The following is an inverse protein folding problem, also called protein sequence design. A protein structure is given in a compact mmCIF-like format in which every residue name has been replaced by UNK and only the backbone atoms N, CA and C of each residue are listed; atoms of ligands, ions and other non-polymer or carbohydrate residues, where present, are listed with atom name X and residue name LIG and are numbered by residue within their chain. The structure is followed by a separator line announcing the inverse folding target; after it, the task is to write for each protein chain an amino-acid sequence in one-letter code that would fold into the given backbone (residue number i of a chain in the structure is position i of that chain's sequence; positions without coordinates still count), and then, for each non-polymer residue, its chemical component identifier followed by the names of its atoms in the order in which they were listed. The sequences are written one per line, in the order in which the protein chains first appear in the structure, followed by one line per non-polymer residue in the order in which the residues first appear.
data_IF_902257380325
#
_entry.id   IF_902257380325
#
_cell.length_a   1.000
_cell.length_b   1.000
_cell.length_c   1.000
_cell.angle_alpha   90.00
_cell.angle_beta   90.00
_cell.angle_gamma   90.00
#
_symmetry.space_group_name_H-M   'P 1'
#
loop_
_entity.id
_entity.type
_entity.pdbx_description
1 polymer ?
#
# COMPACT_ATOMS: atom_id res chain seq x y z
N UNK A 1 14.88 8.41 -5.98
CA UNK A 1 14.35 9.55 -5.46
C UNK A 1 12.41 9.07 -5.20
N UNK A 2 11.82 8.94 -4.21
CA UNK A 2 10.86 8.51 -3.97
C UNK A 2 9.79 9.14 -3.73
N UNK A 3 8.38 9.31 -4.50
CA UNK A 3 7.20 10.08 -4.11
C UNK A 3 6.56 9.89 -3.10
N UNK A 4 6.11 11.28 -2.10
CA UNK A 4 5.17 10.66 -1.12
C UNK A 4 3.70 11.03 -1.65
N UNK A 5 2.96 9.88 -1.51
CA UNK A 5 1.61 10.49 -1.89
C UNK A 5 0.65 10.44 -0.45
N UNK A 6 -0.15 11.11 -0.78
CA UNK A 6 -1.75 11.34 0.56
C UNK A 6 -2.31 9.85 0.32
N UNK A 7 -2.93 9.56 0.82
CA UNK A 7 -3.82 8.04 0.71
C UNK A 7 -5.15 8.32 1.68
N UNK A 8 -5.98 6.92 1.90
CA UNK A 8 -6.42 6.42 2.65
C UNK A 8 -6.34 4.72 2.55
N UNK A 9 -6.41 4.52 3.37
CA UNK A 9 -7.02 3.07 3.98
C UNK A 9 -8.18 2.71 4.11
N UNK A 10 -8.70 1.89 3.30
CA UNK A 10 -10.00 1.34 3.30
C UNK A 10 -10.48 -0.27 3.79
N UNK A 11 -10.39 -0.74 5.27
CA UNK A 11 -10.39 -1.98 5.59
C UNK A 11 -12.20 -2.65 5.00
N UNK A 12 -12.08 -3.65 4.53
CA UNK A 12 -13.44 -3.99 4.20
C UNK A 12 -13.33 -5.33 5.07
N UNK A 13 -14.53 -5.70 5.95
CA UNK A 13 -14.60 -6.51 6.85
C UNK A 13 -15.74 -7.72 5.91
N UNK A 14 -15.59 -9.32 6.54
CA UNK A 14 -16.57 -10.19 5.87
C UNK A 14 -17.69 -10.18 7.07
N UNK A 15 -18.86 -11.22 6.89
CA UNK A 15 -19.89 -11.16 7.59
C UNK A 15 -19.62 -11.33 9.00
N UNK A 16 -18.56 -12.07 9.38
CA UNK A 16 -17.82 -12.91 10.95
C UNK A 16 -17.34 -11.04 11.93
N UNK A 17 -16.76 -10.48 10.87
CA UNK A 17 -15.55 -9.22 10.96
C UNK A 17 -13.89 -9.34 10.86
N UNK A 18 -13.76 -10.29 9.87
CA UNK A 18 -12.23 -10.54 10.03
C UNK A 18 -12.41 -9.72 8.72
N UNK A 19 -10.74 -9.33 8.22
CA UNK A 19 -10.27 -8.58 7.29
C UNK A 19 -10.63 -9.36 6.11
N UNK A 20 -11.39 -9.24 4.97
CA UNK A 20 -11.42 -9.59 3.44
C UNK A 20 -10.95 -8.62 2.98
N UNK A 21 -10.69 -7.17 2.44
CA UNK A 21 -9.79 -6.35 1.99
C UNK A 21 -8.79 -5.61 2.46
N UNK A 22 -8.01 -4.89 2.08
CA UNK A 22 -6.99 -4.14 2.23
C UNK A 22 -7.31 -2.88 1.52
N UNK A 23 -7.80 -1.89 0.88
CA UNK A 23 -7.99 -0.97 -0.39
C UNK A 23 -7.30 0.41 0.59
N UNK A 24 -6.23 0.58 -0.54
CA UNK A 24 -5.28 1.80 -0.45
C UNK A 24 -5.47 2.52 -1.60
N UNK A 25 -5.98 3.50 -1.30
CA UNK A 25 -6.89 4.55 -2.60
C UNK A 25 -6.20 5.96 -2.53
N UNK A 26 -5.44 5.89 -3.34
CA UNK A 26 -4.47 6.59 -3.41
C UNK A 26 -4.84 8.23 -4.36
N UNK A 27 -4.07 9.64 -3.72
CA UNK A 27 -4.72 11.05 -4.55
C UNK A 27 -3.11 11.45 -5.15
N UNK A 28 -3.39 11.83 -6.16
CA UNK A 28 -2.34 12.56 -7.34
C UNK A 28 -1.38 11.51 -7.39
N UNK A 29 -1.92 9.86 -8.02
CA UNK A 29 -0.89 9.30 -8.83
C UNK A 29 -0.87 10.56 -10.35
N UNK A 30 0.05 10.37 -11.36
CA UNK A 30 0.56 10.42 -12.38
C UNK A 30 -1.06 10.01 -13.59
N UNK A 31 -1.34 10.57 -14.77
CA UNK A 31 -2.66 10.20 -15.39
C UNK A 31 -2.21 9.10 -16.29
N UNK A 32 -1.02 9.16 -17.22
CA UNK A 32 -0.24 8.02 -17.86
C UNK A 32 0.48 7.15 -17.10
N UNK A 33 0.33 6.92 -15.80
CA UNK A 33 1.04 5.81 -15.46
C UNK A 33 0.54 4.31 -15.20
N UNK A 34 1.24 3.85 -15.97
CA UNK A 34 0.91 1.77 -16.04
C UNK A 34 0.75 1.23 -14.43
N UNK A 35 0.84 -0.15 -14.40
CA UNK A 35 0.73 -0.65 -13.18
C UNK A 35 1.50 -0.75 -12.14
N UNK A 36 1.18 -0.90 -11.23
CA UNK A 36 1.95 -1.12 -10.09
C UNK A 36 2.90 -2.32 -9.80
N UNK A 37 3.97 -2.07 -9.62
CA UNK A 37 4.98 -3.31 -9.14
C UNK A 37 5.61 -3.26 -8.37
N UNK A 38 6.66 -4.42 -7.54
CA UNK A 38 7.86 -4.69 -6.74
C UNK A 38 7.05 -4.13 -5.25
N UNK A 39 5.53 -3.72 -4.96
CA UNK A 39 4.85 -3.36 -3.92
C UNK A 39 5.47 -4.07 -2.63
N UNK A 40 5.79 -3.45 -1.72
CA UNK A 40 6.57 -3.58 -0.25
C UNK A 40 5.16 -2.92 0.52
N UNK A 41 5.02 -4.21 1.62
CA UNK A 41 4.30 -3.49 2.88
C UNK A 41 5.39 -3.19 4.33
N UNK A 42 4.98 -2.46 4.44
CA UNK A 42 6.22 -2.04 6.27
C UNK A 42 5.24 -2.41 7.25
N UNK A 43 5.17 -3.13 8.14
CA UNK A 43 4.19 -2.94 9.82
C UNK A 43 5.16 -1.53 10.35
N UNK A 44 6.33 -1.48 10.16
CA UNK A 44 6.66 -0.38 10.94
C UNK A 44 8.05 0.39 10.27
N UNK A 45 7.42 1.59 9.38
CA UNK A 45 7.97 2.38 8.85
C UNK A 45 9.47 3.19 9.27
N UNK A 46 9.61 3.46 10.49
CA UNK A 46 10.12 4.36 11.03
C UNK A 46 11.16 4.01 12.01
N UNK A 47 10.49 2.70 12.45
CA UNK A 47 11.22 2.08 14.39
C UNK A 47 9.78 1.53 14.61
N UNK A 48 9.79 1.23 15.86
CA UNK A 48 8.73 0.69 16.95
C UNK A 48 7.44 1.71 16.88
N UNK A 49 6.45 1.36 17.07
CA UNK A 49 5.11 1.70 16.69
C UNK A 49 5.01 2.82 15.91
N UNK A 50 5.44 3.46 14.48
CA UNK A 50 5.59 4.16 13.51
C UNK A 50 4.36 3.47 12.72
N UNK A 51 4.16 4.24 11.85
CA UNK A 51 2.66 4.13 10.85
C UNK A 51 3.56 3.20 9.87
N UNK A 52 2.52 2.35 9.52
CA UNK A 52 2.30 1.17 8.29
C UNK A 52 2.54 1.99 7.17
N UNK A 53 2.91 1.41 6.32
CA UNK A 53 3.68 1.74 5.05
C UNK A 53 3.68 0.71 4.18
N UNK A 54 2.92 1.80 2.50
CA UNK A 54 3.14 0.82 1.15
C UNK A 54 4.27 1.54 0.67
N UNK A 55 5.21 0.72 -0.31
CA UNK A 55 6.15 1.39 -1.48
C UNK A 55 5.69 0.57 -2.17
N UNK A 56 5.92 1.00 -3.61
CA UNK A 56 5.35 0.70 -4.97
C UNK A 56 6.49 1.54 -6.25
N UNK A 57 6.76 0.78 -7.09
CA UNK A 57 7.29 1.23 -8.31
C UNK A 57 6.10 1.18 -9.24
N UNK A 58 6.02 2.55 -9.88
CA UNK A 58 5.29 2.59 -11.17
C UNK A 58 5.85 3.82 -12.21
N UNK A 59 5.80 3.32 -13.38
CA UNK A 59 7.03 3.85 -14.76
C UNK A 59 7.78 4.51 -14.12
N UNK A 60 8.69 3.81 -13.68
CA UNK A 60 10.16 4.08 -12.84
C UNK A 60 10.71 5.01 -12.09
N UNK A 61 9.11 5.33 -11.45
CA UNK A 61 9.35 6.48 -10.40
C UNK A 61 8.82 5.23 -8.65
N UNK A 62 9.50 5.71 -8.07
CA UNK A 62 9.24 4.89 -6.62
C UNK A 62 8.11 5.41 -5.53
N UNK A 63 7.08 4.80 -5.38
CA UNK A 63 5.92 5.93 -4.55
C UNK A 63 5.56 5.21 -3.21
N UNK A 64 5.67 6.21 -1.97
CA UNK A 64 5.49 5.77 -0.78
C UNK A 64 4.59 6.17 -0.24
N UNK A 65 3.77 5.74 0.80
CA UNK A 65 2.23 5.90 1.12
C UNK A 65 2.24 5.50 2.32
N UNK A 66 1.66 6.28 3.34
CA UNK A 66 1.73 5.88 5.25
C UNK A 66 0.23 5.63 5.54
N UNK A 67 -0.25 5.14 6.64
CA UNK A 67 -1.28 4.91 6.53
C UNK A 67 -1.13 5.82 7.82
N UNK A 68 -2.79 6.78 7.49
CA UNK A 68 -2.58 8.42 8.50
C UNK A 68 -3.20 7.61 10.11
N UNK A 69 -2.92 6.35 10.44
CA UNK A 69 -3.05 6.14 11.96
C UNK A 69 -1.82 5.78 12.32
N UNK A 70 -1.09 6.18 13.55
CA UNK A 70 -0.22 5.25 14.37
C UNK A 70 -0.55 3.89 14.76
N UNK A 71 0.59 3.26 14.40
CA UNK A 71 0.20 1.78 14.80
C UNK A 71 0.27 1.75 16.08
N UNK A 72 0.95 2.87 17.25
CA UNK A 72 0.59 3.07 18.75
C UNK A 72 -0.66 3.25 18.89
N UNK A 73 -1.12 4.26 18.14
CA UNK A 73 -2.30 4.53 18.66
C UNK A 73 -3.59 3.17 18.25
N UNK A 74 -3.66 3.35 17.39
CA UNK A 74 -4.92 1.59 16.83
C UNK A 74 -3.95 0.36 16.28
N UNK A 75 -3.44 -0.80 17.45
CA UNK A 75 -2.55 -1.89 17.88
C UNK A 75 -3.21 -2.87 17.07
N UNK A 76 -4.67 -2.77 17.58
CA UNK A 76 -5.48 -3.47 16.88
C UNK A 76 -5.59 -4.32 15.61
N UNK A 77 -5.54 -2.88 14.66
CA UNK A 77 -6.14 -2.07 13.18
C UNK A 77 -4.74 -2.69 12.80
N UNK A 78 -3.71 -2.28 13.66
CA UNK A 78 -2.43 -2.54 12.63
C UNK A 78 -1.59 -3.96 12.70
N UNK A 79 -2.08 -4.83 13.43
CA UNK A 79 -2.22 -6.56 13.89
C UNK A 79 -3.06 -7.34 12.35
N UNK A 80 -4.51 -7.02 12.47
CA UNK A 80 -5.08 -6.77 11.69
C UNK A 80 -4.62 -7.11 10.19
N UNK A 81 -4.17 -5.69 9.74
CA UNK A 81 -2.98 -5.26 8.38
C UNK A 81 -1.90 -6.23 8.23
N UNK A 82 -1.45 -6.56 9.40
CA UNK A 82 -0.19 -7.59 9.76
C UNK A 82 -0.66 -8.81 9.03
N UNK A 83 -2.05 -9.43 9.51
CA UNK A 83 -2.25 -10.60 9.74
C UNK A 83 -2.84 -10.76 8.00
N UNK A 84 -3.42 -9.73 7.61
CA UNK A 84 -3.75 -9.66 5.83
C UNK A 84 -2.82 -9.83 4.71
N UNK A 85 -1.76 -8.78 5.00
CA UNK A 85 -0.77 -9.23 4.46
C UNK A 85 0.12 -10.57 4.00
N UNK A 86 0.37 -10.99 5.59
CA UNK A 86 0.89 -12.10 5.73
C UNK A 86 0.82 -13.36 5.15
N UNK A 87 -0.53 -13.64 4.97
CA UNK A 87 -1.46 -14.61 4.71
C UNK A 87 -2.06 -14.42 3.74
N UNK A 88 -2.22 -13.46 2.53
CA UNK A 88 -2.89 -13.46 1.15
C UNK A 88 -1.62 -12.64 0.25
N UNK A 89 -0.41 -11.99 0.65
CA UNK A 89 0.82 -11.75 -0.25
C UNK A 89 0.03 -10.56 -1.45
N UNK A 90 -1.31 -9.91 -1.28
CA UNK A 90 -1.17 -8.90 -2.29
C UNK A 90 -1.97 -7.84 -1.73
N UNK A 91 -2.20 -6.77 -2.24
CA UNK A 91 -2.54 -5.49 -1.90
C UNK A 91 -3.17 -4.63 -3.31
N UNK A 92 -4.71 -4.43 -2.69
CA UNK A 92 -6.01 -3.49 -3.73
C UNK A 92 -5.09 -1.94 -4.04
N UNK A 93 -4.45 -1.86 -4.89
CA UNK A 93 -4.13 0.06 -4.99
C UNK A 93 -5.48 0.30 -5.99
N UNK A 94 -5.77 1.99 -5.47
CA UNK A 94 -7.14 2.53 -5.53
C UNK A 94 -7.06 3.83 -6.00
N UNK A 95 -7.67 4.10 -6.89
CA UNK A 95 -7.39 5.93 -7.34
C UNK A 95 -8.55 6.52 -8.19
N UNK A 96 -8.41 7.47 -8.40
CA UNK A 96 -9.72 8.40 -9.40
C UNK A 96 -8.53 8.94 -10.68
N UNK A 97 -8.92 8.47 -11.65
CA UNK A 97 -7.97 9.38 -12.95
C UNK A 97 -8.81 9.48 -14.14
N UNK A 98 -9.05 10.81 -14.54
CA UNK A 98 -9.52 10.87 -16.03
C UNK A 98 -8.81 9.92 -17.23
N UNK A 99 -10.26 9.52 -17.76
CA UNK A 99 -9.37 8.66 -19.04
C UNK A 99 -9.56 9.30 -20.68
N UNK A 100 -8.61 9.83 -20.70
CA UNK A 100 -8.33 10.21 -21.97
C UNK A 100 -9.35 10.17 -23.23
N UNK A 101 -9.36 8.67 -23.10
CA UNK A 101 -10.05 8.02 -24.47
C UNK A 101 -11.89 7.86 -23.86
N UNK A 102 -12.04 8.17 -22.61
CA UNK A 102 -13.80 8.49 -22.40
C UNK A 102 -14.16 9.78 -21.76
N UNK A 103 -14.88 10.35 -22.58
CA UNK A 103 -15.49 12.04 -21.75
C UNK A 103 -16.26 11.72 -21.20
N UNK A 104 -15.66 10.72 -19.88
CA UNK A 104 -17.13 10.44 -18.67
C UNK A 104 -16.03 11.09 -17.15
N UNK A 105 -15.34 11.75 -17.19
CA UNK A 105 -14.50 12.07 -16.37
C UNK A 105 -13.79 11.15 -15.51
N UNK A 106 -13.17 11.79 -14.18
CA UNK A 106 -13.13 10.28 -13.52
C UNK A 106 -13.48 9.37 -13.33
N UNK A 107 -12.97 8.45 -13.37
CA UNK A 107 -13.05 7.37 -13.65
C UNK A 107 -12.11 6.00 -12.15
N UNK A 108 -12.68 5.09 -11.65
CA UNK A 108 -11.82 4.71 -10.12
C UNK A 108 -10.90 3.49 -11.33
N UNK A 109 -9.39 3.24 -11.18
CA UNK A 109 -8.32 2.55 -11.39
C UNK A 109 -8.52 1.72 -10.12
N UNK A 110 -8.35 -0.11 -10.05
CA UNK A 110 -7.72 -0.69 -9.35
C UNK A 110 -6.85 -1.37 -10.14
N UNK A 111 -5.81 -1.89 -8.89
CA UNK A 111 -5.11 -2.75 -9.20
C UNK A 111 -4.39 -4.06 -7.95
N UNK A 112 -4.60 -4.99 -8.02
CA UNK A 112 -4.73 -6.05 -7.23
C UNK A 112 -3.00 -6.31 -7.75
N UNK A 113 -1.55 -6.30 -6.51
CA UNK A 113 -0.61 -5.98 -6.97
C UNK A 113 0.00 -7.10 -5.78
N UNK A 114 0.61 -8.04 -6.01
CA UNK A 114 1.81 -8.82 -5.15
C UNK A 114 2.56 -7.88 -3.98
N UNK A 115 2.15 -7.73 -2.86
CA UNK A 115 3.51 -7.20 -2.01
C UNK A 115 4.14 -8.48 -1.25
N UNK A 116 5.13 -7.49 -0.85
CA UNK A 116 6.05 -8.14 0.05
C UNK A 116 6.11 -7.65 1.15
N UNK A 117 5.92 -8.60 2.21
CA UNK A 117 5.23 -8.17 3.75
C UNK A 117 7.12 -7.94 4.33
N UNK A 118 7.67 -6.48 5.72
CA UNK A 118 8.48 -7.10 6.20
C UNK A 118 7.96 -6.25 7.63
N UNK A 119 8.65 -6.79 8.13
CA UNK A 119 8.25 -5.82 9.81
C UNK A 119 8.91 -4.83 10.07
N UNK A 120 9.77 -4.66 9.75
CA UNK A 120 10.57 -3.38 9.30
C UNK A 120 11.45 -2.87 8.25
N UNK A 121 12.02 -1.73 8.42
CA UNK A 121 12.68 -0.95 7.27
C UNK A 121 14.11 -2.15 7.37
N UNK A 122 14.86 -2.37 8.05
CA UNK A 122 15.84 -2.92 8.43
C UNK A 122 16.08 -4.50 7.80
N UNK A 123 14.77 -4.92 8.31
CA UNK A 123 14.50 -6.62 7.76
C UNK A 123 14.10 -6.06 6.04
N UNK A 124 13.54 -5.16 5.51
CA UNK A 124 13.87 -5.24 4.12
C UNK A 124 15.06 -4.89 3.81
N UNK A 125 15.39 -3.70 3.80
CA UNK A 125 17.56 -4.01 3.56
C UNK A 125 18.41 -4.98 3.55
N UNK A 126 17.83 -5.69 4.70
CA UNK A 126 18.80 -7.02 4.70
C UNK A 126 18.16 -7.91 3.97
N UNK A 127 17.06 -8.05 3.75
CA UNK A 127 16.67 -9.19 2.57
C UNK A 127 17.03 -8.78 1.02
N UNK A 128 17.19 -7.11 1.01
CA UNK A 128 17.16 -6.60 -0.33
C UNK A 128 18.95 -6.94 -0.60
N UNK A 129 19.56 -6.85 -0.03
CA UNK A 129 21.06 -6.88 0.56
C UNK A 129 21.69 -8.33 0.36
N UNK A 130 20.62 -9.02 0.39
CA UNK A 130 21.27 -10.76 0.31
C UNK A 130 20.60 -11.06 -1.38
N UNK A 131 20.13 -10.59 -1.87
CA UNK A 131 19.25 -10.94 -3.08
C UNK A 131 20.65 -10.26 -4.46
N UNK A 132 21.66 -9.24 -3.93
CA UNK A 132 22.50 -8.93 -4.95
C UNK A 132 23.66 -9.52 -5.13
#
# INVERSE_FOLDING_TARGET
MSIVLDGTVGIQRDQNGEVANVVWFLYGLPWDSGEPRNAVFLNESFGANSPQMIAFEMEDEEYVIYADWDSAANPAQAKELKGFYKRYGYILISCLREDVNIDQGLMRKEWITPVKYYEDYVTMVNAMANVG
#
